data_IF_103043713332
#
_entry.id   IF_103043713332
#
_cell.length_a   1.000
_cell.length_b   1.000
_cell.length_c   1.000
_cell.angle_alpha   90.00
_cell.angle_beta   90.00
_cell.angle_gamma   90.00
#
_symmetry.space_group_name_H-M   'P 1'
#
loop_
_entity.id
_entity.type
_entity.pdbx_description
1 polymer ?
#
# COMPACT_ATOMS: atom_id res chain seq x y z
N UNK A 1 6.04 22.25 -2.91
CA UNK A 1 5.39 22.67 -0.80
C UNK A 1 5.39 21.00 -0.49
N UNK A 2 5.67 20.65 0.49
CA UNK A 2 5.49 19.20 0.67
C UNK A 2 3.59 19.61 1.60
N UNK A 3 2.91 19.21 1.53
CA UNK A 3 1.79 19.36 2.52
C UNK A 3 2.07 18.60 3.52
N UNK A 4 2.07 19.57 4.68
CA UNK A 4 1.95 19.70 5.71
C UNK A 4 1.06 17.91 6.60
N UNK A 5 -0.56 18.42 5.98
CA UNK A 5 -1.32 17.93 6.19
C UNK A 5 -1.25 16.32 5.74
N UNK A 6 -0.84 16.28 4.72
CA UNK A 6 -0.30 14.58 3.72
C UNK A 6 0.97 14.28 4.65
N UNK A 7 1.61 14.80 5.61
CA UNK A 7 2.37 14.05 6.05
C UNK A 7 1.95 13.93 7.91
N UNK A 8 1.02 14.48 8.04
CA UNK A 8 0.08 14.02 9.33
C UNK A 8 -0.63 12.84 9.27
N UNK A 9 -0.69 12.65 8.00
CA UNK A 9 -2.37 12.01 7.73
C UNK A 9 -1.09 10.05 8.00
N UNK A 10 0.16 10.51 6.77
CA UNK A 10 1.00 8.98 6.88
C UNK A 10 1.40 9.04 8.28
N UNK A 11 1.82 9.73 8.74
CA UNK A 11 1.99 9.30 10.36
C UNK A 11 1.24 8.62 11.18
N UNK A 12 0.12 8.89 10.87
CA UNK A 12 -1.13 8.36 11.57
C UNK A 12 -1.64 6.60 11.36
N UNK A 13 -1.19 6.52 9.77
CA UNK A 13 -1.78 5.58 8.71
C UNK A 13 -0.07 4.56 9.28
N UNK A 14 0.98 4.85 9.44
CA UNK A 14 1.94 4.53 10.22
C UNK A 14 1.83 3.69 11.29
N UNK A 15 1.31 4.55 12.24
CA UNK A 15 0.92 4.27 13.67
C UNK A 15 -0.40 2.81 13.71
N UNK A 16 -1.36 3.25 12.62
CA UNK A 16 -2.01 2.26 12.56
C UNK A 16 -1.29 0.79 11.96
N UNK A 17 -0.67 0.70 10.81
CA UNK A 17 0.26 -0.39 10.48
C UNK A 17 0.89 -1.02 11.57
N UNK A 18 1.38 -0.30 12.82
CA UNK A 18 2.29 -0.76 13.83
C UNK A 18 1.36 -1.50 14.71
N UNK A 19 0.13 -0.89 14.79
CA UNK A 19 -0.84 -1.74 15.57
C UNK A 19 -1.70 -3.16 14.78
N UNK A 20 -1.91 -3.04 13.56
CA UNK A 20 -2.55 -3.86 12.88
C UNK A 20 -1.01 -5.45 12.58
N UNK A 21 0.24 -4.72 12.37
CA UNK A 21 0.81 -5.91 12.72
C UNK A 21 1.02 -6.62 14.08
N UNK A 22 0.88 -5.69 14.77
CA UNK A 22 1.24 -6.48 16.57
C UNK A 22 -0.24 -7.69 17.07
N UNK A 23 -1.35 -7.20 16.25
CA UNK A 23 -2.72 -7.91 16.12
C UNK A 23 -2.51 -8.81 14.90
N UNK A 24 -2.06 -8.86 14.45
CA UNK A 24 -2.13 -9.49 12.85
C UNK A 24 -3.09 -9.87 11.94
N UNK A 25 -3.73 -8.55 12.11
CA UNK A 25 -4.66 -7.99 11.12
C UNK A 25 -3.98 -7.89 10.03
N UNK A 26 -3.98 -8.73 8.94
CA UNK A 26 -3.92 -9.03 7.54
C UNK A 26 -5.03 -8.00 6.40
N UNK A 27 -6.22 -8.34 6.78
CA UNK A 27 -6.99 -7.02 6.12
C UNK A 27 -6.89 -6.03 6.61
N UNK A 28 -6.98 -5.46 7.41
CA UNK A 28 -6.53 -4.04 7.80
C UNK A 28 -4.98 -3.85 7.45
N UNK A 29 -4.22 -4.47 7.16
CA UNK A 29 -2.57 -4.34 6.97
C UNK A 29 -2.91 -3.89 5.03
N UNK A 30 -3.95 -4.90 4.01
CA UNK A 30 -4.11 -4.45 2.86
C UNK A 30 -4.45 -2.73 2.92
N UNK A 31 -5.31 -2.36 3.63
CA UNK A 31 -6.35 -1.29 3.39
C UNK A 31 -4.97 -0.31 3.69
N UNK A 32 -4.60 -0.48 4.58
CA UNK A 32 -3.67 0.76 5.52
C UNK A 32 -2.08 0.90 4.61
N UNK A 33 -1.79 -0.31 3.94
CA UNK A 33 -0.68 -0.15 3.24
C UNK A 33 -1.07 0.66 1.83
N UNK A 34 -2.31 0.45 1.66
CA UNK A 34 -2.79 1.00 0.09
C UNK A 34 -2.98 2.60 0.26
N UNK A 35 -3.86 2.67 1.17
CA UNK A 35 -3.93 4.13 1.34
C UNK A 35 -2.48 5.01 1.75
N UNK A 36 -1.68 4.15 2.55
CA UNK A 36 -0.05 4.82 2.52
C UNK A 36 0.40 5.33 1.36
N UNK A 37 0.58 4.36 -0.24
CA UNK A 37 0.77 4.40 -1.31
C UNK A 37 0.11 5.72 -1.90
N UNK A 38 -1.13 5.61 -1.79
CA UNK A 38 -2.24 6.90 -2.41
C UNK A 38 -1.84 8.13 -2.27
N UNK A 39 -1.05 8.51 -0.80
CA UNK A 39 -0.71 9.55 -0.24
C UNK A 39 0.79 9.90 -0.92
N UNK A 40 1.33 8.81 -0.83
CA UNK A 40 2.89 9.41 -1.81
C UNK A 40 3.02 9.29 -3.06
N UNK A 41 2.06 8.37 -3.87
CA UNK A 41 2.27 8.11 -4.97
C UNK A 41 2.26 9.62 -5.89
N UNK A 42 1.73 10.72 -5.78
CA UNK A 42 2.36 11.92 -6.66
C UNK A 42 3.33 12.78 -6.44
N UNK A 43 4.07 12.43 -5.36
CA UNK A 43 5.58 12.32 -5.04
C UNK A 43 7.16 11.86 -5.15
N UNK A 44 7.07 10.63 -4.56
CA UNK A 44 7.42 9.38 -4.34
C UNK A 44 6.55 8.44 -5.20
N UNK A 45 7.24 8.21 -6.36
CA UNK A 45 6.68 6.71 -6.63
C UNK A 45 7.45 5.53 -6.09
N UNK A 46 8.44 5.17 -5.94
CA UNK A 46 8.87 4.30 -4.79
C UNK A 46 8.67 4.15 -3.98
N UNK A 47 8.57 4.83 -2.90
CA UNK A 47 7.80 4.50 -1.79
C UNK A 47 6.17 4.28 -1.59
N UNK A 48 5.74 4.74 -2.88
CA UNK A 48 4.52 4.32 -3.23
C UNK A 48 4.23 2.97 -3.63
N UNK A 49 5.24 2.25 -4.33
CA UNK A 49 5.65 0.98 -5.11
C UNK A 49 5.80 0.24 -3.61
N UNK A 50 6.47 0.64 -2.44
CA UNK A 50 7.41 -0.35 -1.32
C UNK A 50 5.63 -0.48 -1.03
N UNK A 51 4.79 0.41 -0.31
CA UNK A 51 3.39 0.24 0.35
C UNK A 51 2.43 -0.58 -0.69
N UNK A 52 2.21 -0.54 -2.04
CA UNK A 52 1.61 -1.09 -2.77
C UNK A 52 2.00 -2.70 -2.99
N UNK A 53 3.27 -3.10 -2.70
CA UNK A 53 3.71 -4.53 -2.78
C UNK A 53 3.51 -5.13 -1.50
N UNK A 54 3.63 -4.89 0.11
CA UNK A 54 3.09 -5.16 1.30
C UNK A 54 1.69 -5.26 1.19
N UNK A 55 0.97 -4.09 0.60
CA UNK A 55 -0.46 -4.64 0.50
C UNK A 55 -0.90 -5.78 -0.52
N UNK A 56 -0.14 -5.74 -1.15
CA UNK A 56 -0.47 -7.07 -2.51
C UNK A 56 -0.33 -8.31 -1.78
N UNK A 57 1.43 -8.38 -1.36
CA UNK A 57 1.62 -9.59 -0.02
C UNK A 57 0.24 -9.94 0.71
N UNK A 58 -0.15 -9.23 1.52
CA UNK A 58 -1.29 -9.52 2.49
C UNK A 58 -2.59 -9.83 1.78
N UNK A 59 -2.69 -9.01 0.78
CA UNK A 59 -4.00 -9.31 0.09
C UNK A 59 -3.68 -10.69 -0.54
N UNK A 60 -3.06 -11.59 -1.16
CA UNK A 60 -2.77 -12.69 -1.49
C UNK A 60 -3.09 -13.77 -0.50
N UNK A 61 -1.88 -13.32 0.86
CA UNK A 61 -2.21 -13.73 2.18
C UNK A 61 -3.58 -14.66 2.47
N UNK A 62 -4.44 -13.48 2.37
CA UNK A 62 -5.97 -13.12 2.94
C UNK A 62 -6.82 -13.70 1.70
N UNK A 63 -6.52 -13.94 0.29
CA UNK A 63 -7.26 -14.41 -0.60
C UNK A 63 -8.29 -12.86 -0.76
N UNK A 64 -7.61 -11.99 -0.36
CA UNK A 64 -8.48 -10.85 -0.86
C UNK A 64 -8.48 -10.40 -2.74
N UNK A 65 -9.91 -9.84 -2.54
CA UNK A 65 -9.83 -9.57 -3.87
C UNK A 65 -9.42 -8.23 -4.40
N UNK A 66 -8.69 -7.51 -3.57
CA UNK A 66 -7.88 -6.23 -4.03
C UNK A 66 -6.80 -6.78 -4.24
N UNK A 67 -5.91 -7.86 -4.29
CA UNK A 67 -5.32 -8.50 -4.96
C UNK A 67 -4.41 -8.32 -6.36
N UNK A 68 -5.90 -8.23 -7.18
CA UNK A 68 -6.23 -7.53 -8.73
C UNK A 68 -5.32 -6.20 -8.76
N UNK A 69 -6.22 -5.75 -7.77
CA UNK A 69 -6.19 -4.32 -8.59
C UNK A 69 -5.16 -3.81 -8.20
N UNK A 70 -4.47 -4.42 -6.82
CA UNK A 70 -3.02 -4.24 -6.65
C UNK A 70 -2.28 -4.23 -7.62
N UNK A 71 -2.05 -5.49 -8.10
CA UNK A 71 -1.26 -5.85 -9.08
C UNK A 71 -0.84 -5.45 -10.46
N UNK A 72 -2.72 -4.71 -11.09
CA UNK A 72 -2.78 -3.57 -12.17
C UNK A 72 -1.93 -2.37 -11.71
N UNK A 73 -2.04 -1.74 -10.17
CA UNK A 73 -1.33 -0.83 -9.85
C UNK A 73 0.34 -0.96 -10.06
N UNK A 74 0.82 -1.77 -9.44
CA UNK A 74 1.92 -2.31 -8.99
C UNK A 74 2.86 -2.44 -10.74
N UNK A 75 1.91 -3.00 -11.91
CA UNK A 75 2.47 -3.31 -13.18
C UNK A 75 2.40 -1.77 -13.94
N UNK A 76 2.00 -1.26 -13.69
CA UNK A 76 1.44 0.42 -14.31
C UNK A 76 2.88 1.29 -13.34
N UNK A 77 3.68 0.57 -12.14
CA UNK A 77 4.44 1.89 -11.79
C UNK A 77 5.82 0.48 -12.43
N UNK A 78 5.64 0.18 -12.97
CA UNK A 78 6.81 -0.63 -14.10
C UNK A 78 7.34 -1.48 -12.30
N UNK A 79 6.65 -2.11 -11.57
CA UNK A 79 7.34 -2.70 -10.29
C UNK A 79 6.70 -4.27 -10.59
N UNK A 80 6.00 -5.14 -11.77
CA UNK A 80 5.37 -6.27 -11.85
C UNK A 80 5.90 -6.28 -13.38
N UNK A 81 6.84 -7.33 -13.88
CA UNK A 81 6.78 -7.53 -15.00
C UNK A 81 6.10 -8.95 -15.51
N UNK A 82 5.00 -9.55 -14.98
CA UNK A 82 4.51 -10.20 -15.41
C UNK A 82 3.30 -9.29 -16.34
N UNK A 83 2.49 -10.52 -17.30
CA UNK A 83 1.62 -10.08 -18.04
C UNK A 83 -0.10 -9.10 -17.07
N UNK A 84 -0.33 -7.92 -17.78
CA UNK A 84 -1.02 -7.01 -16.86
C UNK A 84 -2.50 -8.09 -17.01
N UNK A 85 -3.38 -8.01 -16.12
CA UNK A 85 -4.64 -9.34 -15.35
C UNK A 85 -5.41 -8.77 -16.22
#
# INVERSE_FOLDING_TARGET
>A
MSDPAGAGRLAEIEAALLAAHAARDGPALVGLYREAALLVLPAESDRAAFYLTQAFIFALEAGDARAEELRARLHALGREDGPAP
#
